data_IF_133059293936
#
_entry.id   IF_133059293936
#
_cell.length_a   1.000
_cell.length_b   1.000
_cell.length_c   1.000
_cell.angle_alpha   90.00
_cell.angle_beta   90.00
_cell.angle_gamma   90.00
#
_symmetry.space_group_name_H-M   'P 1'
#
loop_
_entity.id
_entity.type
_entity.pdbx_description
1 polymer ?
#
# COMPACT_ATOMS: atom_id res chain seq x y z
N UNK A 1 -2.32 -4.91 10.61
CA UNK A 1 -2.11 -5.05 9.01
C UNK A 1 -0.94 -4.60 8.40
N UNK A 2 -0.29 -5.66 7.12
CA UNK A 2 0.86 -5.79 6.58
C UNK A 2 1.20 -4.12 6.07
N UNK A 3 0.63 -3.38 5.68
CA UNK A 3 0.29 -2.43 5.20
C UNK A 3 1.47 -1.09 5.91
N UNK A 4 1.51 -1.37 6.70
CA UNK A 4 2.29 -0.57 7.33
C UNK A 4 3.97 -0.80 7.41
N UNK A 5 4.69 -2.47 6.68
CA UNK A 5 5.41 -2.82 6.78
C UNK A 5 6.26 -1.83 4.86
N UNK A 6 5.09 -1.82 4.24
CA UNK A 6 5.67 -0.93 2.80
C UNK A 6 5.50 0.63 2.99
N UNK A 7 4.73 0.98 3.60
CA UNK A 7 4.22 2.56 4.08
C UNK A 7 6.15 2.67 4.86
N UNK A 8 6.27 1.91 6.22
CA UNK A 8 7.44 1.97 7.00
C UNK A 8 8.78 1.69 6.34
N UNK A 9 8.63 0.95 5.04
CA UNK A 9 10.40 0.93 4.33
C UNK A 9 9.91 2.20 3.25
N UNK A 10 8.98 2.68 2.30
CA UNK A 10 9.64 3.71 1.73
C UNK A 10 9.23 5.18 2.18
N UNK A 11 8.84 5.25 3.82
CA UNK A 11 9.00 6.45 4.83
C UNK A 11 10.41 6.38 5.02
N UNK A 12 10.83 5.44 5.59
CA UNK A 12 12.27 5.54 6.21
C UNK A 12 13.71 5.56 5.23
N UNK A 13 13.57 5.26 3.85
CA UNK A 13 14.11 5.53 2.69
C UNK A 13 14.15 6.93 2.09
N UNK A 14 13.03 7.75 2.17
CA UNK A 14 12.48 9.23 1.72
C UNK A 14 14.07 10.24 2.36
N UNK A 15 14.82 10.58 1.36
CA UNK A 15 15.70 11.73 2.24
C UNK A 15 15.13 12.95 2.73
N UNK A 16 15.95 13.99 3.24
CA UNK A 16 15.01 14.76 4.45
C UNK A 16 14.94 15.67 3.68
N UNK A 17 14.70 16.23 2.01
CA UNK A 17 14.02 17.33 1.39
C UNK A 17 13.51 16.69 0.98
N UNK A 18 12.66 15.42 0.39
CA UNK A 18 11.31 14.46 0.51
C UNK A 18 10.69 14.51 1.77
N UNK A 19 11.01 14.85 2.76
CA UNK A 19 10.28 14.59 3.76
C UNK A 19 9.81 15.87 4.52
N UNK A 20 10.84 16.97 3.94
CA UNK A 20 10.75 18.60 4.56
C UNK A 20 9.27 19.22 4.63
N UNK A 21 8.32 18.64 3.40
CA UNK A 21 6.72 18.96 3.82
C UNK A 21 6.03 17.86 4.13
N UNK A 22 6.56 16.90 4.72
CA UNK A 22 5.64 16.07 5.17
C UNK A 22 5.17 14.54 4.02
N UNK A 23 4.35 14.12 4.31
CA UNK A 23 3.78 13.20 2.98
C UNK A 23 2.79 12.74 3.02
N UNK A 24 1.80 12.28 1.86
CA UNK A 24 0.40 12.69 2.01
C UNK A 24 0.16 11.01 1.34
N UNK A 25 -1.23 10.28 1.03
CA UNK A 25 -1.72 9.51 0.99
C UNK A 25 -3.53 9.78 0.57
N UNK A 26 -3.51 9.05 -0.18
CA UNK A 26 -5.54 8.27 -0.56
C UNK A 26 -5.52 7.33 0.03
N UNK A 27 -6.65 7.09 1.17
CA UNK A 27 -7.12 6.28 1.90
C UNK A 27 -7.99 6.15 3.10
N UNK A 28 -9.19 5.36 3.04
CA UNK A 28 -10.07 5.18 4.07
C UNK A 28 -9.43 3.82 4.56
N UNK A 29 -8.82 3.38 4.35
CA UNK A 29 -8.15 1.65 5.23
C UNK A 29 -7.14 2.03 5.96
N UNK A 30 -6.80 0.04 5.85
CA UNK A 30 -4.97 -0.44 6.53
C UNK A 30 -3.89 0.55 5.86
N UNK A 31 -4.53 1.29 4.63
CA UNK A 31 -2.94 2.11 4.05
C UNK A 31 -2.68 3.64 4.78
N UNK A 32 -4.08 4.49 5.19
CA UNK A 32 -4.23 5.23 5.79
C UNK A 32 -3.27 4.98 7.10
N UNK A 33 -4.06 4.29 7.78
CA UNK A 33 -3.13 3.84 9.74
C UNK A 33 -1.36 3.26 9.52
N UNK A 34 -1.60 2.20 8.12
CA UNK A 34 0.15 2.17 8.27
C UNK A 34 1.05 3.40 7.96
N UNK A 35 0.34 4.53 6.73
CA UNK A 35 1.25 5.88 6.88
C UNK A 35 1.13 6.41 8.18
N UNK A 36 0.23 7.03 8.61
CA UNK A 36 0.19 7.40 9.70
C UNK A 36 0.97 6.93 10.68
N UNK A 37 1.20 5.93 11.42
CA UNK A 37 1.90 4.91 12.07
C UNK A 37 2.77 4.57 11.83
N UNK A 38 3.46 4.98 10.57
CA UNK A 38 5.44 5.03 9.82
C UNK A 38 5.29 6.31 10.38
N UNK A 39 4.46 7.65 10.01
CA UNK A 39 4.63 9.19 9.76
C UNK A 39 5.10 9.13 11.80
N UNK A 40 4.18 8.79 12.56
CA UNK A 40 4.47 9.06 14.08
C UNK A 40 5.42 8.28 14.43
N UNK A 41 6.45 7.13 13.75
CA UNK A 41 7.55 6.30 14.48
C UNK A 41 8.72 7.15 13.70
N UNK A 42 8.67 7.78 12.73
CA UNK A 42 10.13 8.19 11.95
C UNK A 42 9.99 9.82 12.27
N UNK A 43 8.64 10.28 13.26
CA UNK A 43 8.71 11.82 12.78
C UNK A 43 8.05 12.48 12.52
N UNK A 44 7.50 12.20 11.05
CA UNK A 44 7.30 12.45 9.65
C UNK A 44 5.71 13.18 9.90
N UNK A 45 5.60 14.77 9.06
CA UNK A 45 4.49 14.95 8.74
C UNK A 45 3.48 14.29 8.12
N UNK A 46 1.93 13.75 8.03
CA UNK A 46 1.25 13.22 7.46
C UNK A 46 0.10 14.12 6.89
N UNK A 47 -0.29 13.62 6.08
CA UNK A 47 -2.24 14.19 5.61
C UNK A 47 -2.38 12.66 4.97
N UNK A 48 -3.68 12.90 5.41
CA UNK A 48 -4.73 11.33 5.12
C UNK A 48 -5.50 12.12 4.20
N UNK A 49 -6.16 12.01 2.49
CA UNK A 49 -7.05 11.72 2.04
C UNK A 49 -7.99 11.00 1.94
N UNK A 50 -9.27 11.49 2.53
CA UNK A 50 -10.39 10.25 2.45
C UNK A 50 -11.93 11.13 1.94
N UNK A 51 -12.51 10.15 1.34
CA UNK A 51 -13.57 10.20 0.89
C UNK A 51 -14.37 10.95 2.24
N UNK A 52 -15.34 11.82 1.80
CA UNK A 52 -16.31 12.17 2.78
C UNK A 52 -17.06 11.43 3.04
N UNK A 53 -17.72 10.05 2.33
CA UNK A 53 -18.57 9.02 2.91
C UNK A 53 -17.59 8.05 3.91
N UNK A 54 -16.57 8.66 4.55
CA UNK A 54 -15.35 7.74 5.55
C UNK A 54 -16.32 7.31 6.70
N UNK A 55 -16.78 6.16 7.41
CA UNK A 55 -16.87 6.30 8.31
C UNK A 55 -16.02 7.03 9.89
N UNK A 56 -16.65 7.56 10.28
CA UNK A 56 -15.98 8.12 11.66
C UNK A 56 -15.11 7.61 12.72
N UNK A 57 -15.42 6.26 12.67
CA UNK A 57 -14.51 5.23 13.91
C UNK A 57 -13.03 5.06 12.65
N UNK A 58 -13.02 5.07 11.57
CA UNK A 58 -11.80 5.05 10.87
C UNK A 58 -11.21 6.52 10.64
N UNK A 59 -11.93 7.46 10.55
CA UNK A 59 -11.12 9.00 10.40
C UNK A 59 -10.59 9.25 11.76
N UNK A 60 -11.47 8.65 13.03
CA UNK A 60 -10.93 9.03 14.58
C UNK A 60 -9.44 7.67 14.45
N UNK A 61 -9.39 6.83 14.01
CA UNK A 61 -8.26 5.62 14.25
C UNK A 61 -7.09 6.74 13.42
N UNK A 62 -7.33 7.47 12.69
CA UNK A 62 -6.09 7.84 11.71
C UNK A 62 -5.77 9.43 12.20
N UNK A 63 -6.72 9.75 12.84
CA UNK A 63 -6.60 11.49 13.78
C UNK A 63 -5.52 10.66 15.33
N UNK A 64 -5.87 9.65 15.74
CA UNK A 64 -5.37 9.43 17.13
C UNK A 64 -3.62 8.53 16.57
N UNK A 65 -3.75 8.79 15.80
CA UNK A 65 -1.92 8.33 15.13
C UNK A 65 -1.35 9.90 14.72
N UNK A 66 -1.51 11.16 14.95
CA UNK A 66 -1.54 12.33 14.46
C UNK A 66 -1.63 12.89 13.08
N UNK A 67 -1.95 12.24 12.42
CA UNK A 67 -1.75 12.89 10.94
C UNK A 67 -3.03 13.66 10.74
N UNK A 68 -3.09 14.69 9.97
CA UNK A 68 -4.09 15.68 9.36
C UNK A 68 -4.72 15.25 8.35
N UNK A 69 -6.19 15.13 8.25
CA UNK A 69 -6.98 14.65 7.74
C UNK A 69 -7.93 15.58 6.56
N UNK A 70 -7.92 14.96 5.30
CA UNK A 70 -8.68 15.92 4.57
C UNK A 70 -9.61 15.05 4.30
N UNK A 71 -11.09 15.49 4.70
CA UNK A 71 -12.53 14.96 3.83
C UNK A 71 -12.75 15.62 2.48
N UNK A 72 -12.68 14.59 1.40
CA UNK A 72 -12.83 15.08 -0.09
C UNK A 72 -13.92 14.21 -0.98
N UNK A 73 -14.57 14.80 -1.85
CA UNK A 73 -15.11 13.78 -2.65
C UNK A 73 -15.75 12.83 -2.37
N UNK A 74 -16.67 11.56 -2.71
CA UNK A 74 -17.66 10.90 -2.61
C UNK A 74 -17.13 9.78 -2.50
N UNK A 75 -16.08 9.89 -3.67
CA UNK A 75 -15.42 8.24 -3.95
C UNK A 75 -13.62 8.22 -3.62
N UNK A 76 -13.11 7.41 -3.52
CA UNK A 76 -11.96 6.90 -3.29
C UNK A 76 -10.78 7.91 -4.73
N UNK A 77 -11.51 7.51 -5.98
CA UNK A 77 -10.91 8.52 -7.16
C UNK A 77 -10.56 10.10 -6.87
N UNK A 78 -12.09 10.48 -6.13
CA UNK A 78 -12.12 12.03 -6.49
C UNK A 78 -11.07 12.54 -4.79
N UNK A 79 -10.81 11.73 -3.79
CA UNK A 79 -9.92 11.69 -2.98
C UNK A 79 -8.05 11.07 -3.76
N UNK A 80 -7.92 10.34 -4.13
CA UNK A 80 -6.98 10.39 -5.09
C UNK A 80 -6.55 11.82 -5.56
N UNK A 81 -7.37 11.64 -6.83
CA UNK A 81 -6.39 13.10 -7.22
C UNK A 81 -6.13 14.26 -6.34
N UNK A 82 -7.42 14.28 -5.56
CA UNK A 82 -6.98 15.54 -4.70
C UNK A 82 -5.95 15.29 -3.67
N UNK A 83 -5.14 14.16 -3.30
CA UNK A 83 -3.92 13.96 -2.44
C UNK A 83 -3.13 14.23 -4.03
N UNK A 84 -3.21 13.50 -5.09
CA UNK A 84 -1.72 13.64 -6.02
C UNK A 84 -2.03 15.68 -6.17
N UNK A 85 -2.99 16.27 -6.65
CA UNK A 85 -3.32 17.71 -6.97
C UNK A 85 -2.70 17.97 -5.08
N UNK A 86 -2.45 17.97 -3.98
CA UNK A 86 -2.09 18.42 -2.74
C UNK A 86 -0.27 18.29 -2.88
N UNK A 87 -0.22 16.89 -3.30
CA UNK A 87 1.21 16.15 -3.37
C UNK A 87 1.99 17.40 -4.24
N UNK A 88 1.79 17.92 -5.64
CA UNK A 88 2.08 18.56 -6.36
C UNK A 88 2.08 20.18 -5.85
N UNK A 89 0.78 20.79 -5.78
CA UNK A 89 0.92 21.90 -5.54
C UNK A 89 1.52 22.30 -4.00
N UNK A 90 1.96 21.53 -3.23
CA UNK A 90 2.83 21.58 -1.73
C UNK A 90 3.90 21.38 -1.81
N UNK A 91 4.70 20.38 -3.05
CA UNK A 91 5.86 19.76 -3.06
C UNK A 91 5.49 18.67 -1.86
N UNK A 92 4.80 17.62 -0.98
CA UNK A 92 4.46 16.78 -0.20
C UNK A 92 4.96 15.18 -0.60
N UNK A 93 5.46 14.72 -0.68
CA UNK A 93 6.11 13.06 -1.08
C UNK A 93 4.34 12.54 -0.86
N UNK A 94 4.15 11.84 -1.98
CA UNK A 94 3.03 10.60 -2.05
C UNK A 94 3.51 9.18 -2.03
N UNK A 95 3.19 9.02 -1.20
CA UNK A 95 2.97 7.44 -0.48
C UNK A 95 1.82 6.56 -0.76
N UNK A 96 2.45 6.14 -2.27
CA UNK A 96 1.28 5.29 -3.11
C UNK A 96 0.84 3.64 -1.93
N UNK A 97 -0.27 3.40 -2.36
CA UNK A 97 -0.37 2.11 -1.52
C UNK A 97 -0.24 0.55 -1.68
N UNK A 98 0.58 0.68 -3.30
CA UNK A 98 1.11 -0.63 -3.61
C UNK A 98 1.83 -0.49 -5.12
N UNK A 99 1.57 0.31 -5.50
CA UNK A 99 2.29 1.04 -6.91
C UNK A 99 3.98 1.66 -6.69
N UNK A 100 4.88 1.39 -6.09
CA UNK A 100 5.96 1.99 -5.69
C UNK A 100 7.22 0.61 -5.05
N UNK A 101 7.88 0.73 -5.38
CA UNK A 101 9.16 0.00 -5.31
C UNK A 101 9.69 -0.59 -4.28
N UNK A 102 9.52 0.59 -2.78
CA UNK A 102 9.87 0.96 -1.84
C UNK A 102 8.73 0.22 -0.97
N UNK A 103 7.75 0.23 -1.30
CA UNK A 103 6.37 0.01 -0.80
C UNK A 103 6.27 -1.43 -1.05
N UNK A 104 6.90 -2.14 -2.41
CA UNK A 104 6.59 -3.62 -2.52
C UNK A 104 7.78 -4.31 -1.88
N UNK A 105 8.95 -3.71 -1.67
CA UNK A 105 10.06 -4.19 -1.28
C UNK A 105 9.69 -4.22 0.56
N UNK A 106 9.15 -3.52 1.19
CA UNK A 106 8.41 -3.89 2.67
C UNK A 106 7.44 -4.77 2.88
N UNK A 107 6.82 -5.09 1.78
CA UNK A 107 5.38 -5.88 2.23
C UNK A 107 6.11 -7.70 1.50
N UNK A 108 7.52 -7.39 0.89
CA UNK A 108 8.51 -8.30 0.24
C UNK A 108 8.84 -9.31 1.78
N UNK A 109 8.94 -8.45 2.79
CA UNK A 109 9.30 -8.42 4.11
C UNK A 109 8.85 -9.93 4.70
N UNK A 110 7.08 -10.19 4.74
CA UNK A 110 6.41 -10.99 4.91
C UNK A 110 7.27 -12.53 4.29
N UNK A 111 7.42 -12.59 2.89
CA UNK A 111 7.80 -13.67 2.04
C UNK A 111 9.12 -14.31 2.76
N UNK A 112 10.05 -13.06 3.54
CA UNK A 112 11.17 -13.23 4.11
C UNK A 112 10.64 -14.12 5.37
N UNK A 113 9.62 -13.96 6.15
CA UNK A 113 8.73 -14.27 7.22
C UNK A 113 8.30 -15.85 7.19
N UNK A 114 7.51 -15.37 6.08
CA UNK A 114 7.30 -17.05 5.77
C UNK A 114 8.33 -18.03 5.21
N UNK A 115 9.39 -17.89 5.03
CA UNK A 115 10.29 -19.07 4.48
C UNK A 115 10.98 -19.45 6.03
N UNK A 116 11.50 -18.13 7.06
CA UNK A 116 12.05 -18.31 7.88
C UNK A 116 11.10 -18.92 9.12
N UNK A 117 9.86 -18.92 9.17
CA UNK A 117 8.99 -19.37 9.96
C UNK A 117 8.11 -20.90 9.54
N UNK A 118 8.42 -21.28 8.44
CA UNK A 118 8.30 -22.65 7.82
C UNK A 118 9.00 -24.06 8.08
N UNK A 119 8.65 -24.86 8.66
CA UNK A 119 9.48 -25.76 9.50
C UNK A 119 9.27 -26.70 8.25
N UNK A 120 8.38 -26.82 7.09
CA UNK A 120 8.11 -27.85 6.52
C UNK A 120 8.17 -27.33 4.77
N UNK A 121 8.98 -28.70 4.28
CA UNK A 121 8.65 -27.79 2.71
C UNK A 121 8.00 -27.30 2.27
N UNK A 122 8.37 -26.01 1.54
CA UNK A 122 6.85 -25.15 1.00
C UNK A 122 6.50 -25.46 -0.54
N UNK A 123 5.24 -25.62 -1.06
CA UNK A 123 5.31 -25.74 -2.11
C UNK A 123 4.30 -25.23 -2.67
N UNK A 124 3.51 -24.34 -2.31
CA UNK A 124 2.63 -22.81 -2.55
C UNK A 124 2.65 -22.03 -1.23
N UNK A 125 2.73 -20.64 -2.11
CA UNK A 125 2.16 -19.83 -0.98
C UNK A 125 0.91 -18.83 -2.05
N UNK A 126 -0.26 -18.82 -1.31
CA UNK A 126 -1.59 -18.01 -1.49
C UNK A 126 -1.77 -17.10 -1.00
N UNK A 127 -1.51 -15.70 -2.10
CA UNK A 127 -1.67 -14.46 -2.06
C UNK A 127 -2.46 -13.56 -2.29
N UNK A 128 -3.08 -12.79 -1.80
CA UNK A 128 -4.63 -12.26 -1.74
C UNK A 128 -3.75 -10.83 -3.14
N UNK A 129 -4.72 -10.62 -4.00
CA UNK A 129 -4.53 -9.44 -4.78
C UNK A 129 -5.32 -8.44 -4.51
N UNK A 130 -5.22 -7.46 -4.14
CA UNK A 130 -5.91 -6.15 -4.76
C UNK A 130 -4.70 -5.06 -6.05
N UNK A 131 -4.04 -3.98 -5.17
CA UNK A 131 -3.27 -3.20 -6.34
C UNK A 131 -2.01 -3.96 -6.78
N UNK A 132 -1.87 -5.57 -6.50
CA UNK A 132 -0.67 -6.48 -6.61
C UNK A 132 0.88 -6.49 -5.90
N UNK A 133 0.92 -4.91 -4.85
CA UNK A 133 2.40 -4.75 -4.17
C UNK A 133 2.67 -5.94 -3.03
N UNK A 134 1.64 -6.48 -2.58
CA UNK A 134 2.03 -7.92 -1.68
C UNK A 134 2.02 -8.81 -2.45
N UNK A 135 1.55 -9.70 -3.44
CA UNK A 135 1.97 -10.61 -3.95
C UNK A 135 3.38 -10.54 -4.99
N UNK A 136 3.84 -9.03 -5.31
CA UNK A 136 4.87 -8.72 -5.71
C UNK A 136 6.16 -8.71 -4.87
N UNK A 137 5.80 -8.35 -4.00
CA UNK A 137 6.85 -8.20 -3.00
C UNK A 137 7.15 -9.27 -2.50
N UNK A 138 5.98 -10.37 -2.40
CA UNK A 138 6.39 -11.71 -1.61
C UNK A 138 6.75 -12.63 -2.81
N UNK A 139 6.49 -12.21 -4.09
CA UNK A 139 6.51 -13.33 -5.16
C UNK A 139 7.92 -13.30 -5.55
N UNK A 140 8.84 -11.94 -5.58
CA UNK A 140 10.08 -11.34 -5.57
C UNK A 140 10.85 -12.01 -4.52
N UNK A 141 10.75 -11.83 -3.14
CA UNK A 141 11.23 -12.48 -2.27
C UNK A 141 11.57 -13.89 -2.31
N UNK A 142 10.12 -14.55 -2.67
CA UNK A 142 10.34 -16.22 -2.77
C UNK A 142 11.15 -16.65 -3.75
N UNK A 143 10.62 -16.42 -4.90
CA UNK A 143 11.32 -16.76 -6.03
C UNK A 143 12.61 -16.51 -6.07
N UNK A 144 12.82 -15.20 -5.55
CA UNK A 144 14.71 -15.36 -5.76
C UNK A 144 15.40 -16.31 -4.74
N UNK A 145 15.03 -17.10 -3.92
CA UNK A 145 15.30 -17.70 -2.31
C UNK A 145 15.21 -19.01 -3.19
N UNK A 146 13.84 -19.70 -3.26
CA UNK A 146 12.89 -21.03 -3.41
C UNK A 146 11.98 -20.99 -4.88
N UNK A 147 12.45 -20.65 -6.14
CA UNK A 147 12.59 -20.53 -7.33
C UNK A 147 10.66 -21.70 -7.49
N UNK A 148 10.79 -23.11 -6.83
CA UNK A 148 10.43 -24.24 -7.28
C UNK A 148 8.71 -23.81 -6.18
N UNK A 149 8.98 -22.69 -5.58
CA UNK A 149 7.73 -22.34 -4.79
C UNK A 149 6.73 -21.56 -5.62
N UNK A 150 5.80 -22.51 -5.69
CA UNK A 150 3.95 -22.04 -6.24
C UNK A 150 3.98 -19.93 -5.78
N UNK A 151 3.87 -19.15 -6.28
CA UNK A 151 2.89 -18.02 -5.81
C UNK A 151 1.57 -17.76 -6.68
N UNK A 152 0.69 -18.64 -5.88
CA UNK A 152 -0.47 -18.15 -6.13
C UNK A 152 -1.16 -17.11 -6.19
N UNK A 153 -1.47 -15.84 -7.01
CA UNK A 153 -2.52 -14.98 -6.51
C UNK A 153 -4.17 -15.27 -6.32
N UNK A 154 -4.79 -14.85 -5.38
CA UNK A 154 -6.26 -14.78 -4.88
C UNK A 154 -6.71 -13.93 -5.23
N UNK A 155 -7.98 -13.16 -6.06
CA UNK A 155 -8.71 -11.87 -6.23
C UNK A 155 -10.33 -12.47 -6.26
N UNK A 156 -11.24 -11.70 -5.40
CA UNK A 156 -12.55 -11.95 -5.80
C UNK A 156 -13.48 -11.99 -7.44
N UNK A 157 -14.27 -12.72 -7.68
CA UNK A 157 -14.55 -12.84 -9.21
C UNK A 157 -14.75 -11.45 -10.09
N UNK A 158 -15.27 -10.47 -9.15
CA UNK A 158 -16.01 -9.43 -9.57
C UNK A 158 -15.39 -8.54 -9.66
N UNK A 159 -13.83 -8.78 -8.69
CA UNK A 159 -12.55 -7.52 -8.74
C UNK A 159 -11.38 -8.29 -9.57
N UNK A 160 -11.32 -8.96 -10.54
CA UNK A 160 -10.22 -9.95 -11.12
C UNK A 160 -9.01 -8.68 -11.97
N UNK A 161 -8.96 -7.58 -12.05
CA UNK A 161 -8.50 -6.94 -12.85
C UNK A 161 -7.13 -7.69 -13.33
N UNK A 162 -6.14 -7.77 -12.27
CA UNK A 162 -4.92 -8.02 -12.53
C UNK A 162 -4.79 -9.29 -13.62
N UNK A 163 -6.09 -10.43 -12.70
CA UNK A 163 -5.91 -11.57 -13.72
C UNK A 163 -6.45 -11.34 -14.79
N UNK A 164 -7.28 -10.81 -15.44
CA UNK A 164 -7.50 -9.85 -16.73
C UNK A 164 -6.71 -9.33 -17.43
N UNK A 165 -5.91 -8.50 -16.98
CA UNK A 165 -4.57 -7.56 -17.40
C UNK A 165 -2.95 -8.78 -17.78
N UNK A 166 -3.14 -9.96 -16.88
CA UNK A 166 -2.60 -11.12 -17.49
C UNK A 166 -2.40 -11.96 -18.45
N UNK A 167 -4.27 -12.24 -18.70
CA UNK A 167 -4.76 -12.85 -19.30
C UNK A 167 -4.01 -12.54 -21.18
N UNK A 168 -4.61 -10.96 -20.71
CA UNK A 168 -4.93 -9.81 -22.20
C UNK A 168 -3.69 -9.69 -22.26
N UNK A 169 -2.86 -9.64 -21.55
CA UNK A 169 -1.01 -8.99 -21.71
C UNK A 169 -1.05 -7.54 -21.75
N UNK A 170 -2.34 -7.02 -21.54
CA UNK A 170 -2.61 -5.23 -21.53
C UNK A 170 -3.00 -5.34 -19.59
N UNK A 171 -3.14 -3.91 -19.63
CA UNK A 171 -3.97 -3.11 -18.12
C UNK A 171 -4.95 -2.78 -18.42
N UNK A 172 -5.63 -3.62 -17.71
CA UNK A 172 -7.56 -3.18 -17.71
C UNK A 172 -7.97 -3.07 -16.15
N UNK A 173 -8.67 -2.24 -16.39
CA UNK A 173 -9.15 -1.11 -15.71
C UNK A 173 -10.91 -1.57 -15.48
N UNK A 174 -11.55 -2.07 -14.53
CA UNK A 174 -12.86 -2.51 -14.42
C UNK A 174 -13.51 -1.57 -14.14
N UNK A 175 -14.94 -1.03 -15.10
CA UNK A 175 -15.92 -0.23 -14.95
C UNK A 175 -16.31 -0.81 -13.34
N UNK A 176 -16.66 0.22 -12.59
CA UNK A 176 -17.48 0.16 -11.66
C UNK A 176 -19.21 -0.19 -12.12
#
# INVERSE_FOLDING_TARGET
>A
SFKIRGAYNKMANLSENQTLNGVITASAGNHAQGVSLAAKKLQIKSTIVMPQTTPTVKVDAVKELGSKIILFGDSYTEAYEHAIKLSKDFDITFIHPFDDEDVIAGQGTIGMEILRQSSKKLSAVFVAIGGGGLISGVGAFIKSLKPSVKIIGVQIEDSDAMKQSIDQKKRIILKK
#
